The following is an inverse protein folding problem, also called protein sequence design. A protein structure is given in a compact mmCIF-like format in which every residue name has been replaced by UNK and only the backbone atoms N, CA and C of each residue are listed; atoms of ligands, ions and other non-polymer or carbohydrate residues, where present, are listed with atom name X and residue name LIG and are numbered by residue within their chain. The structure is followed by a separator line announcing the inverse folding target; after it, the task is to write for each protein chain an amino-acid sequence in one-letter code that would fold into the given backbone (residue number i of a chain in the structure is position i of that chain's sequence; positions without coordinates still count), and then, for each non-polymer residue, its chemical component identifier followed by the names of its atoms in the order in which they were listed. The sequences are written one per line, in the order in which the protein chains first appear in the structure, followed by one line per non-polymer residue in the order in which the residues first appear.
data_IF_976230003726
#
_entry.id   IF_976230003726
#
_cell.length_a   1.000
_cell.length_b   1.000
_cell.length_c   1.000
_cell.angle_alpha   90.00
_cell.angle_beta   90.00
_cell.angle_gamma   90.00
#
_symmetry.space_group_name_H-M   'P 1'
#
loop_
_entity.id
_entity.type
_entity.pdbx_description
1 polymer ?
#
# COMPACT_ATOMS: atom_id res chain seq x y z
N UNK A 1 9.67 -0.14 -15.10
CA UNK A 1 9.91 0.19 -13.63
C UNK A 1 8.70 -0.90 -13.02
N UNK A 2 9.47 -1.30 -12.04
CA UNK A 2 8.47 -2.20 -11.03
C UNK A 2 8.23 -1.03 -9.77
N UNK A 3 6.79 -1.21 -8.91
CA UNK A 3 6.58 -0.48 -7.75
C UNK A 3 6.12 -1.21 -7.17
N UNK A 4 5.67 -1.80 -5.93
CA UNK A 4 5.76 -2.45 -5.21
C UNK A 4 5.02 -1.98 -3.61
N UNK A 5 3.82 -2.34 -2.77
CA UNK A 5 3.75 -2.04 -1.92
C UNK A 5 3.38 -3.02 -0.73
N UNK A 6 4.00 -3.41 0.45
CA UNK A 6 3.86 -4.26 1.42
C UNK A 6 3.59 -4.07 2.89
N UNK A 7 2.54 -3.94 3.57
CA UNK A 7 2.52 -4.43 5.06
C UNK A 7 3.68 -5.24 5.71
N UNK A 8 4.59 -5.23 6.30
CA UNK A 8 6.09 -5.71 6.64
C UNK A 8 5.33 -6.26 8.26
N UNK A 9 4.36 -5.66 9.11
CA UNK A 9 3.68 -5.90 10.31
C UNK A 9 4.96 -6.40 11.42
N UNK A 10 5.86 -5.37 11.54
CA UNK A 10 6.70 -4.95 11.99
C UNK A 10 8.46 -5.44 11.27
N UNK A 11 8.78 -4.05 10.66
CA UNK A 11 10.37 -4.12 10.05
C UNK A 11 11.21 -5.21 10.54
N UNK A 12 11.55 -4.64 11.94
CA UNK A 12 12.39 -5.37 12.75
C UNK A 12 12.39 -6.81 12.15
N UNK A 13 11.42 -7.34 12.76
CA UNK A 13 11.22 -9.08 12.57
C UNK A 13 10.96 -9.65 11.05
N UNK A 14 11.16 -8.66 10.14
CA UNK A 14 10.56 -8.72 8.63
C UNK A 14 12.22 -8.29 7.90
N UNK A 15 12.41 -7.64 8.40
CA UNK A 15 13.97 -7.52 7.83
C UNK A 15 15.13 -8.21 7.06
N UNK A 16 15.31 -9.95 7.54
CA UNK A 16 15.34 -11.00 6.50
C UNK A 16 14.60 -11.21 5.45
N UNK A 17 13.17 -10.85 5.55
CA UNK A 17 12.06 -11.38 4.13
C UNK A 17 12.23 -10.46 3.41
N UNK A 18 12.85 -8.96 4.16
CA UNK A 18 12.50 -7.69 3.17
C UNK A 18 13.56 -8.11 2.31
N UNK A 19 15.17 -7.97 2.68
CA UNK A 19 16.34 -8.30 2.20
C UNK A 19 15.87 -9.56 1.16
N UNK A 20 15.70 -10.55 1.34
CA UNK A 20 15.49 -11.85 0.50
C UNK A 20 14.45 -11.09 -0.71
N UNK A 21 13.54 -10.63 -0.21
CA UNK A 21 12.68 -10.15 -1.79
C UNK A 21 13.04 -9.68 -2.31
N UNK A 22 13.84 -8.20 -1.73
CA UNK A 22 14.48 -7.14 -2.53
C UNK A 22 15.33 -7.59 -3.32
N UNK A 23 16.04 -8.71 -2.95
CA UNK A 23 17.05 -9.49 -3.99
C UNK A 23 16.55 -10.30 -5.14
N UNK A 24 15.10 -10.91 -5.10
CA UNK A 24 14.45 -11.90 -5.96
C UNK A 24 13.64 -10.94 -7.07
N UNK A 25 12.73 -10.26 -6.28
CA UNK A 25 11.82 -9.58 -7.09
C UNK A 25 12.72 -8.04 -7.65
N UNK A 26 13.80 -7.52 -7.12
CA UNK A 26 14.43 -6.39 -7.81
C UNK A 26 13.52 -5.55 -7.84
N UNK A 27 12.68 -4.43 -7.06
CA UNK A 27 11.74 -3.72 -7.57
C UNK A 27 12.78 -2.42 -7.65
N UNK A 28 11.79 -1.75 -8.77
CA UNK A 28 12.68 0.11 -8.38
C UNK A 28 12.21 0.79 -7.18
N UNK A 29 10.82 0.92 -6.69
CA UNK A 29 9.98 1.14 -5.71
C UNK A 29 9.65 0.09 -4.55
N UNK A 30 9.60 -0.07 -3.61
CA UNK A 30 8.79 -0.63 -2.23
C UNK A 30 8.50 0.60 -1.37
N UNK A 31 7.13 0.67 -1.20
CA UNK A 31 6.30 1.02 -0.44
C UNK A 31 5.92 0.36 1.41
N UNK A 32 6.48 0.76 2.49
CA UNK A 32 6.24 -0.17 3.43
C UNK A 32 5.12 0.78 4.27
N UNK A 33 4.54 -0.72 5.31
CA UNK A 33 3.78 -0.22 5.97
C UNK A 33 3.42 -0.90 7.48
N UNK A 34 3.58 -0.28 8.38
CA UNK A 34 3.51 -1.30 9.61
C UNK A 34 5.08 -1.13 9.93
N UNK A 35 5.83 -0.37 9.98
CA UNK A 35 7.13 -1.03 10.01
C UNK A 35 7.51 -0.93 11.45
N UNK A 36 6.76 -0.20 12.14
CA UNK A 36 7.00 -0.07 13.90
C UNK A 36 8.10 0.23 14.79
N UNK A 37 8.69 1.06 13.79
CA UNK A 37 10.34 1.58 14.28
C UNK A 37 9.90 3.36 14.05
N UNK A 38 11.06 3.18 15.32
CA UNK A 38 11.22 5.13 15.33
C UNK A 38 12.18 5.45 14.07
N UNK A 39 12.22 6.37 14.15
CA UNK A 39 13.29 7.31 12.71
C UNK A 39 14.34 7.32 13.30
N UNK A 40 14.91 7.41 14.81
CA UNK A 40 16.24 7.52 14.90
C UNK A 40 16.96 5.58 14.91
N UNK A 41 16.15 4.34 14.31
CA UNK A 41 16.10 3.36 14.95
C UNK A 41 16.08 2.60 13.14
N UNK A 42 15.37 3.75 12.79
CA UNK A 42 15.53 2.80 10.89
C UNK A 42 16.99 2.20 10.20
N UNK A 43 16.47 1.03 10.01
CA UNK A 43 18.12 0.25 9.57
C UNK A 43 18.77 0.73 8.31
N UNK A 44 18.78 2.21 8.24
CA UNK A 44 19.00 3.06 6.67
C UNK A 44 20.07 2.57 5.69
N UNK A 45 21.36 1.49 6.67
CA UNK A 45 22.36 1.40 6.45
C UNK A 45 22.49 0.21 5.92
N UNK A 46 21.63 -0.48 6.09
CA UNK A 46 21.23 -2.35 5.84
C UNK A 46 20.73 -1.91 4.15
N UNK A 47 19.80 -1.27 4.15
CA UNK A 47 18.88 -1.12 3.26
C UNK A 47 19.53 -0.37 2.30
N UNK A 48 20.47 0.57 2.57
CA UNK A 48 21.93 1.05 1.45
C UNK A 48 22.25 0.26 0.70
N UNK A 49 23.14 -0.76 1.98
CA UNK A 49 23.70 -1.72 1.33
C UNK A 49 22.89 -3.08 0.64
N UNK A 50 21.52 -2.75 0.11
CA UNK A 50 21.12 -3.87 -0.64
C UNK A 50 20.43 -2.73 -1.94
N UNK A 51 21.35 -1.21 -2.10
CA UNK A 51 21.56 -0.38 -3.38
C UNK A 51 19.98 0.40 -3.71
N UNK A 52 19.27 0.37 -2.33
CA UNK A 52 18.42 1.05 -2.28
C UNK A 52 18.76 2.69 -1.10
N UNK A 53 17.59 3.70 -1.67
CA UNK A 53 17.63 5.02 -0.92
C UNK A 53 16.39 5.23 -0.08
N UNK A 54 16.02 5.71 1.22
CA UNK A 54 14.66 5.36 2.04
C UNK A 54 14.57 6.96 2.43
N UNK A 55 13.08 7.21 2.14
CA UNK A 55 12.21 8.34 2.98
C UNK A 55 11.32 7.75 4.10
N UNK A 56 11.53 7.59 5.24
CA UNK A 56 10.31 7.03 6.09
C UNK A 56 9.86 7.95 7.18
N UNK A 57 8.95 7.79 7.78
CA UNK A 57 8.54 7.93 9.04
C UNK A 57 7.23 7.19 10.01
N UNK A 58 8.06 7.35 10.88
CA UNK A 58 8.27 6.30 11.80
C UNK A 58 7.67 6.47 13.25
N UNK A 59 7.47 5.66 14.42
CA UNK A 59 6.62 5.91 15.61
C UNK A 59 6.84 4.60 16.20
N UNK A 60 7.50 4.51 17.56
CA UNK A 60 7.28 3.22 18.44
C UNK A 60 6.11 2.36 18.25
N UNK A 61 6.64 0.95 18.19
CA UNK A 61 5.22 -0.24 18.78
C UNK A 61 4.50 -0.41 17.41
N UNK A 62 3.95 0.90 17.09
CA UNK A 62 2.95 0.81 15.76
C UNK A 62 3.01 1.70 14.58
N UNK A 63 2.18 1.75 13.71
CA UNK A 63 2.25 2.33 12.31
C UNK A 63 3.79 2.20 11.93
N UNK A 64 4.16 3.46 11.01
CA UNK A 64 5.16 4.24 10.64
C UNK A 64 4.93 3.38 8.82
N UNK A 65 5.80 4.10 8.04
CA UNK A 65 5.34 3.99 7.27
C UNK A 65 7.26 4.57 6.32
N UNK A 66 7.33 3.87 5.17
CA UNK A 66 8.63 3.66 4.24
C UNK A 66 8.49 3.77 2.70
N UNK A 67 9.64 4.85 1.92
CA UNK A 67 9.66 4.40 0.53
C UNK A 67 11.24 4.22 0.46
N UNK A 68 11.56 3.03 0.05
CA UNK A 68 12.47 2.47 -0.54
C UNK A 68 12.79 2.35 -2.09
N UNK A 69 13.49 3.11 -2.43
CA UNK A 69 13.92 3.17 -3.92
C UNK A 69 15.21 3.14 -4.63
N UNK A 70 15.17 2.82 -5.91
CA UNK A 70 16.76 2.16 -6.52
C UNK A 70 17.59 4.24 -6.59
N UNK A 71 16.43 5.27 -6.94
CA UNK A 71 16.84 6.76 -6.73
C UNK A 71 16.24 7.30 -5.31
N UNK A 72 17.07 7.94 -4.70
CA UNK A 72 16.70 9.16 -3.51
C UNK A 72 15.35 9.41 -3.66
N UNK A 73 13.82 8.96 -2.69
CA UNK A 73 13.44 10.02 -2.56
C UNK A 73 13.32 11.02 -2.76
N UNK A 74 12.40 12.53 -3.17
CA UNK A 74 13.00 13.48 -3.28
C UNK A 74 11.06 14.28 -3.01
N UNK A 75 11.24 15.44 -2.37
CA UNK A 75 10.06 16.50 -2.26
C UNK A 75 9.10 15.63 -0.84
N UNK A 76 9.56 15.26 0.41
CA UNK A 76 8.91 13.91 0.93
C UNK A 76 8.19 14.93 1.67
N UNK A 77 6.86 14.59 2.23
CA UNK A 77 5.22 15.16 2.93
C UNK A 77 5.28 13.78 3.75
N UNK A 78 5.45 13.73 4.93
CA UNK A 78 5.31 13.26 6.03
C UNK A 78 3.45 12.97 7.04
N UNK A 79 3.24 14.07 6.52
CA UNK A 79 1.88 14.53 7.20
C UNK A 79 0.73 15.09 6.40
N UNK A 80 -0.66 15.22 6.26
CA UNK A 80 -1.32 15.32 5.12
C UNK A 80 -1.42 17.14 6.03
N UNK A 81 -1.15 18.15 5.14
CA UNK A 81 -0.94 19.88 5.39
C UNK A 81 -2.55 19.94 6.54
N UNK A 82 -2.64 20.73 7.53
CA UNK A 82 -3.15 21.04 8.25
C UNK A 82 -4.19 19.57 9.30
N UNK A 83 -3.67 18.27 8.96
CA UNK A 83 -4.04 17.59 9.46
C UNK A 83 -3.65 17.43 11.70
N UNK A 84 -2.80 17.62 11.45
CA UNK A 84 -1.33 17.31 12.71
C UNK A 84 -2.31 16.51 13.58
N UNK A 85 -2.02 15.02 12.83
CA UNK A 85 -2.02 13.66 13.26
C UNK A 85 -0.50 12.94 14.01
N UNK A 86 -0.91 12.65 15.04
CA UNK A 86 0.22 12.00 15.40
C UNK A 86 1.01 10.45 15.00
N UNK A 87 -0.40 9.94 14.25
CA UNK A 87 -0.08 8.71 13.59
C UNK A 87 0.84 8.54 12.27
N UNK A 88 1.79 7.83 11.83
CA UNK A 88 2.77 7.75 11.27
C UNK A 88 2.09 7.15 9.78
N UNK A 89 1.45 7.43 9.23
CA UNK A 89 0.38 6.58 8.50
C UNK A 89 0.58 6.94 6.84
N UNK A 90 1.09 8.21 6.85
CA UNK A 90 1.08 8.98 5.79
C UNK A 90 2.54 9.24 4.66
N UNK A 91 2.89 8.98 3.73
CA UNK A 91 4.44 9.10 3.60
C UNK A 91 4.53 9.43 1.64
N UNK A 92 4.72 10.57 1.07
CA UNK A 92 4.45 11.04 -0.32
C UNK A 92 6.05 11.65 -0.42
N UNK A 93 6.33 10.85 -1.80
CA UNK A 93 8.02 11.23 -1.98
C UNK A 93 7.76 11.32 -3.75
N UNK A 94 9.17 11.71 -4.12
CA UNK A 94 9.22 11.79 -5.66
C UNK A 94 10.22 11.00 -6.32
N UNK A 95 10.18 10.25 -6.90
CA UNK A 95 11.18 8.76 -7.15
C UNK A 95 11.01 8.92 -8.72
N UNK A 96 12.15 9.84 -9.13
CA UNK A 96 12.43 10.06 -10.75
C UNK A 96 11.60 11.03 -11.21
N UNK A 97 10.50 10.67 -11.99
CA UNK A 97 9.34 11.56 -12.28
C UNK A 97 7.95 11.13 -11.55
N UNK A 98 7.98 10.04 -11.35
CA UNK A 98 6.47 9.61 -10.47
C UNK A 98 6.36 10.09 -8.85
N UNK A 99 5.56 10.70 -8.75
CA UNK A 99 4.49 10.84 -7.60
C UNK A 99 4.41 9.50 -7.06
N UNK A 100 5.14 9.18 -5.92
CA UNK A 100 4.37 7.63 -4.66
C UNK A 100 3.96 8.30 -3.32
N UNK A 101 2.79 7.98 -3.48
CA UNK A 101 1.53 8.18 -2.05
C UNK A 101 1.59 6.80 -1.42
N UNK A 102 2.55 6.86 -0.23
CA UNK A 102 2.17 5.57 0.60
C UNK A 102 1.19 5.67 1.75
N UNK A 103 0.24 5.08 1.79
CA UNK A 103 -0.81 4.96 3.29
C UNK A 103 -0.63 3.80 3.45
N UNK A 104 -1.15 3.86 4.89
CA UNK A 104 -1.77 3.16 5.65
C UNK A 104 -2.82 3.14 6.44
N UNK A 105 -3.75 3.22 5.57
CA UNK A 105 -5.05 3.50 5.96
C UNK A 105 -5.50 3.18 7.65
N UNK A 106 -6.40 3.58 8.59
CA UNK A 106 -6.58 3.28 9.69
C UNK A 106 -7.41 2.17 9.63
N UNK A 107 -7.33 1.16 10.18
CA UNK A 107 -8.16 -0.63 10.56
C UNK A 107 -9.16 0.07 10.61
N UNK A 108 -10.15 0.63 11.84
CA UNK A 108 -11.16 1.12 12.04
C UNK A 108 -11.47 0.13 13.19
N UNK A 109 -11.21 -0.73 13.33
CA UNK A 109 -11.76 -2.17 14.53
C UNK A 109 -13.11 -2.25 14.48
N UNK A 110 -14.08 -1.74 14.57
CA UNK A 110 -15.60 -2.00 14.81
C UNK A 110 -16.17 -1.59 14.04
N UNK A 111 -17.53 -1.74 12.93
CA UNK A 111 -18.21 -0.89 12.37
C UNK A 111 -19.28 0.18 13.44
N UNK A 112 -19.58 1.33 13.46
CA UNK A 112 -19.80 2.05 14.55
C UNK A 112 -19.00 2.92 15.78
N UNK A 113 -17.73 2.18 15.68
CA UNK A 113 -16.92 2.51 16.85
C UNK A 113 -16.32 3.84 16.48
N UNK A 114 -15.36 4.97 17.88
CA UNK A 114 -14.60 5.75 17.43
C UNK A 114 -13.50 5.72 16.58
N UNK A 115 -12.78 4.82 16.42
CA UNK A 115 -11.81 4.29 15.44
C UNK A 115 -12.28 3.95 14.35
N UNK A 116 -13.47 3.97 14.06
CA UNK A 116 -14.34 3.35 12.85
C UNK A 116 -14.81 5.08 12.09
N UNK A 117 -14.88 5.57 12.73
CA UNK A 117 -15.67 6.99 12.34
C UNK A 117 -14.15 8.13 12.55
N UNK A 118 -13.01 7.90 12.56
CA UNK A 118 -11.63 8.44 12.52
C UNK A 118 -11.56 7.85 11.26
N UNK A 119 -11.35 6.35 11.13
CA UNK A 119 -10.76 6.45 9.72
C UNK A 119 -11.78 6.65 8.49
N UNK A 120 -13.07 6.96 8.38
CA UNK A 120 -13.70 7.85 7.39
C UNK A 120 -13.43 8.98 7.50
N UNK A 121 -13.23 10.21 8.70
CA UNK A 121 -12.51 11.46 8.53
C UNK A 121 -11.47 11.57 7.95
N UNK A 122 -10.27 10.51 8.32
CA UNK A 122 -9.10 10.45 8.39
C UNK A 122 -9.21 10.32 6.09
N UNK A 123 -10.03 9.23 5.78
CA UNK A 123 -10.30 9.20 4.24
C UNK A 123 -11.02 10.38 3.75
N UNK A 124 -11.49 11.00 4.34
CA UNK A 124 -12.04 12.08 3.30
C UNK A 124 -11.00 13.32 2.72
N UNK A 125 -9.62 13.22 4.25
CA UNK A 125 -9.31 14.56 4.11
C UNK A 125 -7.72 13.86 3.37
N UNK A 126 -7.18 12.72 3.38
CA UNK A 126 -6.92 12.03 2.22
C UNK A 126 -7.39 12.13 0.82
N UNK A 127 -8.65 12.04 0.65
CA UNK A 127 -8.91 12.16 -0.48
C UNK A 127 -8.96 13.50 -1.09
N UNK A 128 -8.93 14.49 -0.02
CA UNK A 128 -8.73 16.03 -0.48
C UNK A 128 -7.44 16.54 -0.91
N UNK A 129 -6.27 15.48 0.16
CA UNK A 129 -5.06 15.89 0.06
C UNK A 129 -4.69 15.38 -1.65
N UNK A 130 -5.40 14.13 -2.35
CA UNK A 130 -4.65 13.81 -3.26
C UNK A 130 -5.12 13.84 -4.25
N UNK A 131 -6.48 14.82 -4.61
CA UNK A 131 -7.01 15.35 -5.02
C UNK A 131 -5.86 16.75 -5.66
N UNK A 132 -5.23 17.53 -4.61
CA UNK A 132 -4.26 18.30 -4.56
C UNK A 132 -2.52 17.84 -5.02
N UNK A 133 -2.75 16.49 -4.64
CA UNK A 133 -1.55 15.80 -5.55
C UNK A 133 -1.24 15.50 -6.80
N UNK A 134 -2.78 14.75 -7.39
CA UNK A 134 -3.42 14.85 -8.70
C UNK A 134 -2.68 16.20 -9.50
N UNK A 135 -3.23 17.16 -9.33
CA UNK A 135 -3.17 18.24 -10.19
C UNK A 135 -1.49 18.48 -10.19
N UNK A 136 -0.95 18.33 -9.30
CA UNK A 136 0.77 19.03 -9.03
C UNK A 136 1.28 17.94 -9.79
N UNK A 137 1.12 16.75 -9.56
CA UNK A 137 1.62 15.39 -10.22
C UNK A 137 0.96 14.58 -10.93
N UNK A 138 0.30 14.86 -11.89
CA UNK A 138 0.07 13.58 -12.90
C UNK A 138 -0.04 12.74 -12.84
N UNK A 139 1.92 12.62 -13.05
CA UNK A 139 1.81 10.48 -12.87
C UNK A 139 2.63 10.44 -11.71
N UNK A 140 1.04 9.97 -10.64
CA UNK A 140 1.06 9.75 -9.57
C UNK A 140 0.44 8.20 -9.08
N UNK A 141 1.26 7.71 -8.42
CA UNK A 141 0.94 6.08 -7.93
C UNK A 141 0.52 6.31 -6.66
N UNK A 142 -1.35 5.89 -5.99
CA UNK A 142 -0.93 6.11 -5.07
C UNK A 142 -1.08 4.63 -4.24
N UNK A 143 -0.52 4.02 -3.02
CA UNK A 143 -0.51 2.46 -2.77
C UNK A 143 -0.44 2.34 -1.40
N UNK A 144 -0.34 0.93 -0.47
CA UNK A 144 -0.52 0.66 0.91
C UNK A 144 -1.71 -0.25 0.84
N UNK A 145 -1.34 -0.14 2.51
CA UNK A 145 -2.72 -1.03 3.03
C UNK A 145 -3.55 0.15 3.05
N UNK A 146 -4.79 -0.24 2.60
CA UNK A 146 -6.09 0.15 3.02
C UNK A 146 -7.11 -0.63 4.11
N UNK A 147 -6.84 -1.39 4.26
CA UNK A 147 -7.74 -1.91 5.08
C UNK A 147 -8.92 -1.73 4.81
N UNK A 148 -9.41 -1.75 3.70
CA UNK A 148 -10.73 -1.78 2.26
C UNK A 148 -10.72 -2.87 1.76
N UNK A 149 -11.76 -3.73 1.43
CA UNK A 149 -12.08 -4.64 0.21
C UNK A 149 -12.34 -3.91 -0.55
N UNK A 150 -11.87 -3.56 -2.12
CA UNK A 150 -13.05 -2.85 -2.96
C UNK A 150 -14.12 -3.64 -3.14
N UNK A 151 -14.59 -4.60 -3.56
CA UNK A 151 -15.80 -5.38 -3.84
C UNK A 151 -15.52 -6.60 -3.53
N UNK A 152 -17.17 -7.44 -4.33
CA UNK A 152 -16.94 -8.65 -3.44
C UNK A 152 -16.23 -9.78 -4.41
N UNK A 153 -15.59 -9.39 -5.02
CA UNK A 153 -14.18 -10.93 -5.38
C UNK A 153 -13.15 -9.97 -4.86
N UNK A 154 -12.80 -9.73 -3.87
CA UNK A 154 -11.78 -9.30 -3.20
C UNK A 154 -11.82 -9.69 -1.54
N UNK A 155 -12.77 -10.23 -1.79
CA UNK A 155 -12.54 -11.14 -0.36
C UNK A 155 -13.20 -12.77 -0.51
N UNK A 156 -13.04 -13.67 0.85
CA UNK A 156 -13.22 -15.03 0.55
C UNK A 156 -14.73 -15.49 1.16
N UNK A 157 -15.53 -14.43 1.59
CA UNK A 157 -16.83 -15.03 2.02
C UNK A 157 -17.50 -13.29 2.21
N UNK A 158 -17.90 -12.96 1.01
CA UNK A 158 -18.42 -11.87 0.96
C UNK A 158 -19.81 -12.06 1.71
N UNK A 159 -20.58 -12.67 1.86
CA UNK A 159 -21.38 -12.75 2.59
C UNK A 159 -21.73 -12.87 4.12
N UNK A 160 -20.90 -13.43 4.79
CA UNK A 160 -20.23 -13.43 6.07
C UNK A 160 -20.01 -12.12 6.23
N UNK A 161 -19.06 -11.55 5.39
CA UNK A 161 -18.11 -10.60 6.11
C UNK A 161 -19.28 -9.24 5.52
N UNK A 162 -20.41 -8.92 4.70
CA UNK A 162 -21.55 -8.13 4.38
C UNK A 162 -21.81 -7.09 5.49
N UNK A 163 -21.24 -5.98 4.97
CA UNK A 163 -21.10 -4.40 6.64
C UNK A 163 -20.30 -4.64 7.69
N UNK A 164 -19.30 -5.58 7.54
CA UNK A 164 -18.38 -6.25 8.80
C UNK A 164 -17.15 -4.77 8.45
N UNK A 165 -16.24 -4.53 9.31
CA UNK A 165 -15.02 -3.67 8.98
C UNK A 165 -14.18 -4.53 8.11
N UNK A 166 -13.87 -3.43 7.44
CA UNK A 166 -12.64 -3.53 6.07
C UNK A 166 -13.92 -4.14 4.72
N UNK A 167 -15.31 -4.36 5.42
CA UNK A 167 -15.98 -4.13 3.86
C UNK A 167 -17.64 -3.52 3.82
N UNK A 168 -17.76 -3.19 4.86
CA UNK A 168 -18.77 -1.98 5.17
C UNK A 168 -18.79 -0.64 3.94
N UNK A 169 -20.37 -0.74 3.50
CA UNK A 169 -20.75 0.08 2.61
C UNK A 169 -19.96 1.77 2.68
N UNK A 170 -19.70 2.41 3.80
CA UNK A 170 -19.31 3.66 4.19
C UNK A 170 -17.67 3.57 3.45
N UNK A 171 -16.97 2.65 3.80
CA UNK A 171 -15.45 2.11 3.79
C UNK A 171 -15.40 2.19 2.21
N UNK A 172 -15.95 1.14 1.46
CA UNK A 172 -16.08 0.93 -0.06
C UNK A 172 -16.36 2.33 -0.61
N UNK A 173 -17.25 3.07 0.26
CA UNK A 173 -17.89 4.38 -0.76
C UNK A 173 -16.83 5.52 -0.40
N UNK A 174 -16.08 5.30 -0.14
CA UNK A 174 -14.58 6.39 0.61
C UNK A 174 -13.80 6.32 -0.19
N UNK A 175 -13.28 4.59 -0.26
CA UNK A 175 -12.06 4.11 -1.50
C UNK A 175 -12.71 4.36 -2.77
N UNK A 176 -14.31 4.73 -3.05
CA UNK A 176 -14.31 4.59 -4.55
C UNK A 176 -14.29 6.15 -4.67
N UNK A 177 -14.90 6.98 -3.69
CA UNK A 177 -14.00 8.14 -3.59
C UNK A 177 -13.02 8.67 -3.73
N UNK A 178 -11.71 8.13 -3.70
CA UNK A 178 -10.28 8.07 -3.75
C UNK A 178 -10.27 7.95 -5.46
N UNK A 179 -10.75 6.62 -5.65
CA UNK A 179 -10.65 6.46 -6.94
C UNK A 179 -11.21 7.08 -7.88
N UNK A 180 -12.10 7.39 -7.85
CA UNK A 180 -13.39 8.52 -8.73
C UNK A 180 -12.11 10.10 -8.91
N UNK A 181 -11.39 10.26 -8.18
CA UNK A 181 -10.27 11.13 -8.52
C UNK A 181 -9.37 10.93 -10.19
N UNK A 182 -10.18 10.01 -10.43
CA UNK A 182 -9.65 9.05 -11.81
C UNK A 182 -7.95 8.52 -11.89
N UNK A 183 -7.65 7.76 -10.53
CA UNK A 183 -7.01 6.43 -10.27
C UNK A 183 -7.81 4.93 -10.53
N UNK A 184 -6.89 4.64 -11.06
CA UNK A 184 -7.30 3.09 -11.89
C UNK A 184 -7.19 1.87 -10.35
N UNK A 185 -6.73 1.00 -10.30
CA UNK A 185 -6.74 -0.16 -9.61
C UNK A 185 -6.06 -1.30 -10.34
N UNK A 186 -4.35 -0.84 -10.35
CA UNK A 186 -3.80 -1.39 -11.74
C UNK A 186 -3.71 -3.19 -11.37
N UNK A 187 -4.29 -3.89 -10.52
CA UNK A 187 -4.29 -5.11 -10.35
C UNK A 187 -6.13 -5.58 -10.91
N UNK A 188 -6.84 -4.79 -10.91
CA UNK A 188 -7.84 -4.66 -11.70
C UNK A 188 -7.99 -4.26 -13.29
N UNK A 189 -7.04 -3.56 -13.28
CA UNK A 189 -6.41 -3.69 -14.91
C UNK A 189 -6.27 -4.78 -15.83
N UNK A 190 -5.57 -5.42 -15.26
CA UNK A 190 -5.11 -7.48 -15.67
C UNK A 190 -6.10 -8.07 -15.19
N UNK A 191 -7.21 -8.52 -14.54
CA UNK A 191 -7.20 -9.43 -13.44
C UNK A 191 -8.54 -9.24 -13.02
N UNK A 192 -9.83 -10.14 -13.44
CA UNK A 192 -11.28 -9.61 -13.23
C UNK A 192 -11.57 -10.79 -12.18
N UNK A 193 -10.55 -11.70 -12.03
CA UNK A 193 -11.28 -13.04 -11.08
C UNK A 193 -11.07 -13.27 -9.69
N UNK A 194 -12.11 -13.31 -8.90
CA UNK A 194 -11.80 -13.57 -7.68
C UNK A 194 -11.11 -14.04 -7.41
N UNK A 195 -10.47 -14.44 -5.47
CA UNK A 195 -9.55 -15.16 -4.97
C UNK A 195 -8.91 -14.89 -5.00
N UNK A 196 -8.29 -13.37 -5.44
CA UNK A 196 -6.68 -13.00 -5.49
C UNK A 196 -6.87 -11.98 -4.07
N UNK A 197 -5.82 -12.39 -2.94
CA UNK A 197 -6.03 -11.73 -1.81
C UNK A 197 -4.20 -11.15 -1.24
N UNK A 198 -4.26 -10.08 -0.68
CA UNK A 198 -2.82 -9.82 -0.09
C UNK A 198 -3.07 -9.95 1.47
N UNK A 199 -3.94 -10.54 1.87
CA UNK A 199 -4.52 -9.94 3.30
C UNK A 199 -4.92 -11.89 4.07
N UNK A 200 -3.94 -12.34 4.76
CA UNK A 200 -4.50 -13.32 5.41
C UNK A 200 -4.50 -13.30 6.93
N UNK A 201 -5.39 -13.58 7.84
CA UNK A 201 -5.49 -14.00 9.12
C UNK A 201 -4.19 -15.22 9.57
N UNK A 202 -3.34 -15.09 10.37
CA UNK A 202 -2.42 -16.10 11.08
C UNK A 202 -3.59 -17.28 11.99
N UNK A 203 -5.02 -17.11 12.28
CA UNK A 203 -5.72 -18.18 12.75
C UNK A 203 -6.66 -18.91 11.69
N UNK A 204 -6.96 -19.98 11.83
CA UNK A 204 -7.58 -20.84 11.36
C UNK A 204 -6.80 -21.26 10.00
N UNK A 205 -5.22 -21.38 10.28
CA UNK A 205 -4.67 -21.94 8.82
C UNK A 205 -5.25 -20.58 7.80
N UNK A 206 -5.27 -19.58 7.94
CA UNK A 206 -6.21 -18.96 6.91
C UNK A 206 -5.35 -18.66 5.00
N UNK A 207 -4.53 -18.97 5.33
CA UNK A 207 -3.41 -18.77 4.08
C UNK A 207 -3.96 -20.18 3.75
N UNK A 208 -3.20 -21.03 4.28
CA UNK A 208 -3.19 -22.81 3.80
C UNK A 208 -4.64 -23.04 3.22
N UNK A 209 -5.98 -22.28 3.72
CA UNK A 209 -6.92 -22.38 3.50
C UNK A 209 -7.56 -20.97 1.99
N UNK A 210 -6.74 -20.48 1.65
CA UNK A 210 -6.81 -19.29 1.10
C UNK A 210 -8.41 -18.47 1.39
N UNK A 211 -8.52 -18.32 2.99
CA UNK A 211 -9.29 -17.08 3.46
C UNK A 211 -9.10 -15.85 3.79
N UNK A 212 -8.67 -14.87 2.98
CA UNK A 212 -8.24 -13.86 2.48
C UNK A 212 -9.04 -12.74 2.20
N UNK A 213 -8.42 -11.76 2.14
CA UNK A 213 -9.07 -10.23 1.43
C UNK A 213 -7.43 -9.45 0.79
N UNK A 214 -8.13 -8.88 -0.29
CA UNK A 214 -6.95 -7.81 -0.87
C UNK A 214 -7.38 -6.40 -0.58
N UNK A 215 -6.32 -6.09 0.33
CA UNK A 215 -6.50 -4.45 1.03
C UNK A 215 -5.44 -4.12 0.88
N UNK A 216 -4.19 -4.73 0.47
CA UNK A 216 -3.51 -3.72 -0.12
C UNK A 216 -3.18 -3.72 -1.97
N UNK A 217 -3.32 -2.13 -1.88
CA UNK A 217 -3.39 -1.52 -3.41
C UNK A 217 -2.51 -0.76 -3.91
N UNK A 218 -2.40 -0.93 -5.59
CA UNK A 218 -1.62 -0.06 -6.12
C UNK A 218 -2.44 0.56 -7.13
N UNK A 219 -3.31 1.90 -7.14
CA UNK A 219 -3.85 2.40 -7.51
C UNK A 219 -2.97 3.50 -8.61
N UNK A 220 -2.91 3.74 -9.85
CA UNK A 220 -2.18 4.44 -10.97
C UNK A 220 -2.87 5.72 -11.26
N UNK A 221 -2.72 6.66 -11.50
CA UNK A 221 -3.16 7.93 -12.47
C UNK A 221 -3.60 7.87 -13.66
N UNK A 222 -4.89 8.51 -14.08
CA UNK A 222 -5.31 8.14 -15.59
C UNK A 222 -4.08 8.35 -16.58
N UNK A 223 -2.88 9.51 -15.91
CA UNK A 223 -1.81 9.91 -16.81
C UNK A 223 -1.09 8.94 -16.92
N UNK A 224 -0.90 7.83 -16.35
CA UNK A 224 -0.25 6.36 -15.90
C UNK A 224 -0.74 5.35 -16.70
N UNK A 225 -2.55 5.54 -17.04
CA UNK A 225 -2.51 4.00 -17.47
C UNK A 225 -2.30 3.19 -18.49
N UNK A 226 -1.97 4.10 -19.70
CA UNK A 226 -1.36 3.52 -20.68
C UNK A 226 0.50 3.04 -20.55
N UNK A 227 0.88 3.15 -19.96
CA UNK A 227 2.03 2.63 -18.97
C UNK A 227 2.06 1.53 -17.90
N UNK A 228 0.72 0.75 -17.62
CA UNK A 228 0.74 -0.01 -17.23
C UNK A 228 0.57 -1.64 -17.49
N UNK A 229 1.61 -2.21 -17.11
CA UNK A 229 1.76 -3.55 -17.65
C UNK A 229 1.56 -4.59 -17.40
N UNK A 230 1.49 -5.04 -15.98
CA UNK A 230 0.88 -5.50 -14.90
C UNK A 230 0.74 -4.89 -14.00
N UNK A 231 -0.10 -5.88 -13.14
CA UNK A 231 -0.54 -5.96 -11.67
C UNK A 231 -0.81 -7.25 -11.13
N UNK A 232 0.13 -7.49 -9.97
CA UNK A 232 0.13 -8.76 -9.45
C UNK A 232 0.56 -9.05 -7.76
N UNK A 233 -0.13 -9.86 -7.71
CA UNK A 233 0.14 -10.00 -5.88
C UNK A 233 1.23 -11.37 -5.79
N UNK A 234 2.19 -11.02 -4.84
CA UNK A 234 3.69 -12.12 -5.01
C UNK A 234 3.22 -12.89 -3.79
N UNK A 235 2.70 -13.91 -3.56
CA UNK A 235 2.33 -14.70 -2.63
C UNK A 235 3.50 -15.81 -1.67
N UNK A 236 4.74 -15.50 -2.92
CA UNK A 236 5.63 -16.47 -1.91
C UNK A 236 6.16 -15.89 -0.74
N UNK A 237 6.22 -14.32 -0.44
CA UNK A 237 6.89 -14.43 1.16
C UNK A 237 5.85 -14.69 2.08
N UNK A 238 4.28 -15.35 2.14
CA UNK A 238 3.64 -15.47 2.53
C UNK A 238 4.07 -17.39 3.11
N UNK A 239 5.07 -18.11 1.90
CA UNK A 239 4.94 -19.07 2.03
C UNK A 239 6.43 -19.55 3.54
N UNK A 240 7.11 -18.32 3.81
CA UNK A 240 8.07 -18.21 4.32
C UNK A 240 7.85 -18.24 6.19
N UNK A 241 8.81 -19.35 6.89
CA UNK A 241 8.96 -19.29 7.93
C UNK A 241 8.18 -17.74 9.04
N UNK A 242 7.33 -17.73 9.96
CA UNK A 242 6.79 -16.36 10.79
C UNK A 242 6.76 -14.83 9.69
N UNK A 243 5.96 -15.46 8.55
CA UNK A 243 5.91 -14.17 7.78
C UNK A 243 4.75 -13.05 7.94
N UNK A 244 5.33 -12.03 7.17
CA UNK A 244 3.61 -11.04 7.59
C UNK A 244 2.80 -11.88 7.62
N UNK A 245 1.62 -10.80 8.01
CA UNK A 245 0.08 -11.36 7.60
C UNK A 245 -0.26 -10.74 6.06
N UNK A 246 0.65 -9.99 5.30
CA UNK A 246 0.54 -9.24 4.31
C UNK A 246 1.82 -10.11 3.41
N UNK A 247 1.46 -9.59 2.00
CA UNK A 247 2.05 -10.17 1.00
C UNK A 247 2.15 -9.07 -0.42
N UNK A 248 3.65 -8.99 -0.93
CA UNK A 248 3.67 -7.68 -1.73
C UNK A 248 2.35 -7.42 -2.89
N UNK A 249 1.89 -6.45 -3.12
CA UNK A 249 1.22 -6.41 -4.25
C UNK A 249 1.92 -5.48 -5.34
N UNK A 250 2.28 -5.81 -6.89
CA UNK A 250 3.04 -5.23 -7.82
C UNK A 250 2.49 -4.78 -8.77
N UNK A 251 3.13 -3.62 -8.92
CA UNK A 251 2.52 -2.74 -10.61
C UNK A 251 3.79 -2.72 -11.57
N UNK A 252 3.85 -3.05 -12.85
CA UNK A 252 4.79 -2.55 -13.68
C UNK A 252 4.26 -1.68 -14.30
N UNK A 253 5.01 -1.00 -14.59
CA UNK A 253 5.25 0.36 -15.67
C UNK A 253 6.10 0.15 -16.98
N UNK A 254 5.53 0.77 -17.82
CA UNK A 254 6.52 0.67 -19.04
C UNK A 254 7.62 2.25 -18.51
N UNK A 255 8.43 1.89 -19.24
CA UNK A 255 9.52 3.49 -19.31
C UNK A 255 8.94 4.42 -19.71
N UNK A 256 9.54 5.60 -19.34
CA UNK A 256 8.65 7.02 -19.83
C UNK A 256 9.89 6.93 -21.49
N UNK A 257 8.67 7.26 -22.73
CA UNK A 257 9.31 6.99 -23.47
C UNK A 257 9.37 5.92 -24.58
N UNK A 258 8.90 4.91 -24.16
CA UNK A 258 8.09 3.78 -24.50
C UNK A 258 6.52 3.83 -24.69
N UNK A 259 6.40 4.33 -26.13
CA UNK A 259 4.68 4.76 -26.27
C UNK A 259 4.58 3.04 -27.25
N UNK A 260 3.63 2.23 -27.16
CA UNK A 260 3.41 0.92 -27.75
C UNK A 260 3.61 1.68 -29.66
N UNK A 261 4.64 1.21 -29.94
CA UNK A 261 4.75 0.68 -31.68
C UNK A 261 4.20 -0.29 -31.63
#
# INVERSE_FOLDING_TARGET
MKIATWNVNSLKVRLPHLRQWLADAAPDVVALQETKTEDANFPTDEIAALGYRCAFSGQKTYNGVAILAREAPRDIVTDIPGLADPQRRILVGTVGDLRIANLYVVNGQEVGSDKYAYKLDWLAKVRAFLADEIRRHPDLVVLGDFNITPDDRDIYDPVAWKEQILCSTPERDALKAIVDLGLHDTFRLFNDEPGHYSWWDYRQAGFRRNLGMRIDLVLASEALRARCRAGNIDRTPRTWERPSDHTPAILELAESGQANS
#
